data_IF_468515029736
#
_entry.id   IF_468515029736
#
_cell.length_a   1.000
_cell.length_b   1.000
_cell.length_c   1.000
_cell.angle_alpha   90.00
_cell.angle_beta   90.00
_cell.angle_gamma   90.00
#
_symmetry.space_group_name_H-M   'P 1'
#
loop_
_entity.id
_entity.type
_entity.pdbx_description
1 polymer ?
#
# COMPACT_ATOMS: atom_id res chain seq x y z
N UNK A 1 -19.68 -31.36 -34.94
CA UNK A 1 -19.94 -30.45 -35.51
C UNK A 1 -19.23 -29.94 -36.72
N UNK A 2 -20.29 -29.56 -38.25
CA UNK A 2 -19.67 -29.52 -39.23
C UNK A 2 -20.82 -28.06 -39.46
N UNK A 3 -19.77 -27.13 -39.98
CA UNK A 3 -20.08 -26.07 -40.55
C UNK A 3 -19.57 -25.84 -41.93
N UNK A 4 -19.91 -25.59 -43.04
CA UNK A 4 -19.59 -25.73 -44.47
C UNK A 4 -19.34 -24.70 -45.16
N UNK A 5 -18.22 -23.96 -45.23
CA UNK A 5 -17.88 -22.88 -45.96
C UNK A 5 -17.65 -21.48 -45.08
N UNK A 6 -17.87 -21.42 -44.26
CA UNK A 6 -17.67 -20.27 -43.25
C UNK A 6 -16.26 -20.14 -43.11
N UNK A 7 -16.11 -18.93 -43.53
CA UNK A 7 -14.68 -18.06 -43.07
C UNK A 7 -15.07 -17.43 -41.78
N UNK A 8 -13.68 -17.27 -40.82
CA UNK A 8 -14.29 -16.75 -39.54
C UNK A 8 -14.66 -17.64 -38.40
N UNK A 9 -14.99 -18.89 -38.21
CA UNK A 9 -16.02 -19.56 -37.32
C UNK A 9 -14.82 -20.33 -36.12
N UNK A 10 -15.46 -20.21 -34.70
CA UNK A 10 -14.52 -20.25 -33.53
C UNK A 10 -14.99 -21.24 -33.35
N UNK A 11 -15.05 -22.53 -32.45
CA UNK A 11 -15.23 -23.36 -31.54
C UNK A 11 -14.34 -22.70 -29.79
N UNK A 12 -15.54 -22.50 -28.99
CA UNK A 12 -15.19 -21.93 -27.76
C UNK A 12 -15.47 -22.72 -26.58
N UNK A 13 -14.79 -23.12 -26.42
CA UNK A 13 -14.49 -24.02 -25.09
C UNK A 13 -14.31 -23.37 -23.51
N UNK A 14 -15.67 -23.17 -22.85
CA UNK A 14 -15.61 -22.32 -21.70
C UNK A 14 -15.99 -23.24 -20.64
N UNK A 15 -15.18 -23.19 -19.79
CA UNK A 15 -15.34 -24.03 -18.85
C UNK A 15 -15.08 -25.34 -19.11
N UNK A 16 -14.57 -26.32 -17.92
CA UNK A 16 -14.81 -27.56 -18.13
C UNK A 16 -15.87 -28.59 -17.50
N UNK A 17 -16.72 -29.15 -18.15
CA UNK A 17 -18.10 -29.76 -17.79
C UNK A 17 -17.60 -30.68 -17.50
N UNK A 18 -16.62 -31.89 -17.74
CA UNK A 18 -16.61 -32.67 -17.02
C UNK A 18 -15.90 -33.02 -15.61
N UNK A 19 -16.56 -33.67 -14.89
CA UNK A 19 -15.77 -34.48 -13.56
C UNK A 19 -14.85 -35.72 -13.57
N UNK A 20 -14.48 -35.83 -15.14
CA UNK A 20 -13.87 -37.04 -15.56
C UNK A 20 -12.39 -36.93 -16.44
N UNK A 21 -11.58 -37.66 -16.32
CA UNK A 21 -10.23 -37.37 -16.85
C UNK A 21 -10.18 -36.83 -18.24
N UNK A 22 -11.55 -37.12 -18.76
CA UNK A 22 -11.65 -37.47 -20.32
C UNK A 22 -12.25 -35.64 -20.94
N UNK A 23 -12.31 -34.71 -19.87
CA UNK A 23 -12.27 -33.29 -20.46
C UNK A 23 -13.89 -33.36 -21.34
N UNK A 24 -13.84 -32.57 -22.27
CA UNK A 24 -15.26 -32.27 -23.12
C UNK A 24 -14.52 -33.05 -24.34
N UNK A 25 -15.64 -34.27 -24.28
CA UNK A 25 -15.95 -35.23 -25.55
C UNK A 25 -16.75 -35.37 -26.55
N UNK A 26 -16.03 -34.93 -27.76
CA UNK A 26 -16.58 -35.02 -28.98
C UNK A 26 -16.36 -35.94 -30.24
N UNK A 27 -17.68 -35.93 -31.18
CA UNK A 27 -16.65 -37.29 -31.99
C UNK A 27 -16.60 -36.40 -32.88
N UNK A 28 -16.66 -35.73 -33.74
CA UNK A 28 -15.56 -34.50 -34.15
C UNK A 28 -15.16 -33.41 -34.55
N UNK A 29 -14.40 -32.36 -35.06
CA UNK A 29 -14.21 -31.32 -35.34
C UNK A 29 -13.96 -30.32 -36.38
N UNK A 30 -14.44 -30.34 -37.46
CA UNK A 30 -14.63 -29.71 -38.90
C UNK A 30 -14.97 -28.13 -39.48
N UNK A 31 -13.82 -27.68 -39.93
CA UNK A 31 -13.80 -26.73 -40.95
C UNK A 31 -13.92 -25.28 -39.49
N UNK A 32 -13.83 -25.21 -38.43
CA UNK A 32 -13.51 -24.11 -37.77
C UNK A 32 -11.76 -23.34 -38.01
N UNK A 33 -11.97 -22.32 -37.84
CA UNK A 33 -10.88 -20.83 -38.42
C UNK A 33 -9.96 -21.02 -36.93
N UNK A 34 -10.81 -21.12 -35.39
CA UNK A 34 -9.94 -20.96 -34.29
C UNK A 34 -10.84 -21.63 -33.77
N UNK A 35 -10.44 -22.26 -32.33
CA UNK A 35 -10.61 -23.09 -31.13
C UNK A 35 -10.01 -22.43 -30.13
N UNK A 36 -10.95 -21.30 -29.50
CA UNK A 36 -10.37 -20.49 -28.03
C UNK A 36 -10.92 -21.47 -26.85
N UNK A 37 -10.06 -21.60 -25.91
CA UNK A 37 -10.47 -21.99 -24.46
C UNK A 37 -10.11 -20.94 -23.66
N UNK A 38 -11.62 -20.93 -23.17
CA UNK A 38 -11.86 -19.99 -22.37
C UNK A 38 -12.25 -20.68 -21.11
N UNK A 39 -11.37 -19.88 -19.89
CA UNK A 39 -11.82 -20.07 -18.32
C UNK A 39 -11.83 -21.57 -17.99
N UNK A 40 -10.72 -22.25 -18.72
CA UNK A 40 -10.71 -23.64 -18.41
C UNK A 40 -9.91 -23.91 -17.18
N UNK A 41 -10.70 -24.75 -16.50
CA UNK A 41 -9.99 -24.83 -15.18
C UNK A 41 -8.91 -25.68 -15.08
N UNK A 42 -7.31 -25.67 -14.64
CA UNK A 42 -6.26 -26.65 -15.03
C UNK A 42 -6.58 -27.93 -14.52
N UNK A 43 -6.12 -28.60 -14.54
CA UNK A 43 -6.00 -30.38 -14.07
C UNK A 43 -5.24 -30.52 -14.90
N UNK A 44 -3.75 -30.84 -13.91
CA UNK A 44 -2.84 -31.34 -14.29
C UNK A 44 -2.92 -33.20 -14.92
N UNK A 45 -2.46 -33.18 -15.92
CA UNK A 45 -2.58 -34.52 -16.55
C UNK A 45 -3.70 -34.77 -17.30
N UNK A 46 -4.91 -33.49 -17.05
CA UNK A 46 -6.54 -33.42 -17.78
C UNK A 46 -5.94 -33.54 -18.98
N UNK A 47 -7.58 -33.45 -19.48
CA UNK A 47 -7.75 -33.72 -20.76
C UNK A 47 -8.85 -32.48 -21.15
N UNK A 48 -8.79 -31.13 -21.98
CA UNK A 48 -9.55 -30.39 -22.01
C UNK A 48 -10.78 -30.88 -22.99
N UNK A 49 -9.85 -31.60 -24.59
CA UNK A 49 -11.33 -31.57 -25.70
C UNK A 49 -10.50 -33.01 -25.91
N UNK A 50 -11.56 -34.16 -26.19
CA UNK A 50 -11.22 -35.49 -26.40
C UNK A 50 -11.57 -35.64 -28.03
N UNK A 51 -11.13 -35.81 -28.94
CA UNK A 51 -11.67 -35.70 -30.52
C UNK A 51 -11.58 -37.66 -30.72
N UNK A 52 -12.80 -38.25 -30.45
CA UNK A 52 -13.20 -39.50 -30.65
C UNK A 52 -13.29 -40.17 -32.13
N UNK A 53 -13.34 -39.39 -33.08
CA UNK A 53 -13.18 -39.52 -34.36
C UNK A 53 -12.32 -39.54 -35.72
N UNK A 54 -11.50 -40.69 -36.26
CA UNK A 54 -10.19 -40.58 -36.49
C UNK A 54 -10.61 -40.01 -38.49
N UNK A 55 -11.73 -40.11 -38.61
CA UNK A 55 -11.66 -39.45 -40.25
C UNK A 55 -11.76 -37.98 -39.98
N UNK A 56 -12.11 -37.66 -39.24
CA UNK A 56 -12.14 -35.79 -39.28
C UNK A 56 -10.88 -35.06 -38.67
N UNK A 57 -9.88 -35.35 -38.14
CA UNK A 57 -8.23 -34.60 -37.83
C UNK A 57 -7.59 -34.18 -38.94
N UNK A 58 -8.01 -34.79 -40.17
CA UNK A 58 -7.40 -33.85 -41.20
C UNK A 58 -7.94 -32.20 -41.68
N UNK A 59 -9.02 -32.07 -40.74
CA UNK A 59 -9.82 -30.63 -40.90
C UNK A 59 -9.49 -29.91 -39.91
N UNK A 60 -8.44 -29.94 -39.01
CA UNK A 60 -8.08 -29.22 -38.16
C UNK A 60 -6.99 -28.25 -38.79
N UNK A 61 -5.91 -28.65 -40.24
CA UNK A 61 -5.40 -28.16 -40.51
C UNK A 61 -5.70 -26.56 -40.90
N UNK A 62 -4.93 -25.40 -40.07
CA UNK A 62 -5.16 -23.80 -40.68
C UNK A 62 -6.07 -23.69 -39.38
N UNK A 63 -6.17 -24.42 -38.11
CA UNK A 63 -6.99 -24.10 -36.98
C UNK A 63 -6.26 -23.50 -36.11
N UNK A 64 -6.09 -21.87 -35.61
CA UNK A 64 -5.79 -20.80 -34.44
C UNK A 64 -5.74 -21.94 -33.22
N UNK A 65 -5.17 -22.39 -32.41
CA UNK A 65 -5.71 -22.45 -31.04
C UNK A 65 -4.90 -21.59 -30.16
N UNK A 66 -6.14 -20.53 -29.13
CA UNK A 66 -6.33 -20.01 -28.54
C UNK A 66 -6.36 -20.14 -26.96
N UNK A 67 -6.20 -19.85 -26.33
CA UNK A 67 -5.91 -19.87 -24.44
C UNK A 67 -6.35 -18.33 -24.16
N UNK A 68 -7.74 -17.73 -23.96
CA UNK A 68 -7.74 -16.69 -22.94
C UNK A 68 -7.75 -16.73 -21.41
N UNK A 69 -8.06 -17.95 -21.20
CA UNK A 69 -7.65 -17.86 -19.36
C UNK A 69 -8.03 -18.98 -19.10
N UNK A 70 -7.15 -19.43 -17.82
CA UNK A 70 -7.02 -20.25 -16.90
C UNK A 70 -7.40 -20.46 -15.89
N UNK A 71 -8.92 -20.74 -15.39
CA UNK A 71 -9.07 -21.11 -13.89
C UNK A 71 -8.27 -22.29 -13.37
N UNK A 72 -8.10 -22.08 -11.60
CA UNK A 72 -7.29 -22.98 -11.07
C UNK A 72 -8.91 -23.34 -9.54
N UNK A 73 -9.06 -24.46 -9.87
CA UNK A 73 -9.85 -25.07 -8.80
C UNK A 73 -9.21 -24.90 -7.38
N UNK A 74 -9.32 -24.20 -6.02
CA UNK A 74 -8.86 -23.86 -5.18
C UNK A 74 -8.04 -25.10 -4.82
N UNK A 75 -7.23 -24.52 -4.21
CA UNK A 75 -5.86 -25.39 -3.42
C UNK A 75 -4.71 -25.99 -4.26
N UNK A 76 -5.02 -25.79 -6.07
CA UNK A 76 -3.75 -26.41 -6.63
C UNK A 76 -2.65 -25.09 -6.33
N UNK A 77 -1.73 -25.56 -6.20
CA UNK A 77 -0.44 -25.14 -6.99
C UNK A 77 0.27 -25.34 -8.15
N UNK A 78 0.53 -24.90 -9.03
CA UNK A 78 1.20 -25.12 -10.34
C UNK A 78 2.53 -24.15 -10.26
N UNK A 79 3.40 -25.42 -10.86
CA UNK A 79 4.70 -25.31 -11.24
C UNK A 79 5.17 -25.39 -12.46
N UNK A 80 6.22 -24.89 -12.68
CA UNK A 80 6.37 -25.15 -13.90
C UNK A 80 7.13 -26.84 -14.26
N UNK A 81 6.95 -27.34 -15.86
CA UNK A 81 6.66 -28.48 -15.73
C UNK A 81 5.42 -29.25 -15.85
N UNK A 82 4.02 -28.46 -14.86
CA UNK A 82 2.87 -29.17 -15.40
C UNK A 82 2.55 -29.29 -16.43
N UNK A 83 1.57 -30.09 -16.65
CA UNK A 83 1.29 -30.29 -18.15
C UNK A 83 -0.22 -30.97 -17.90
N UNK A 84 -0.86 -30.35 -19.60
CA UNK A 84 -2.26 -30.82 -19.46
C UNK A 84 -2.42 -30.55 -20.92
N UNK A 85 -3.03 -31.87 -21.01
CA UNK A 85 -3.73 -32.14 -22.26
C UNK A 85 -4.38 -31.36 -22.94
N UNK A 86 -4.58 -29.87 -23.97
CA UNK A 86 -5.87 -29.17 -24.82
C UNK A 86 -6.52 -30.10 -25.69
N UNK A 87 -6.18 -30.66 -26.40
CA UNK A 87 -6.59 -31.38 -27.71
C UNK A 87 -5.66 -32.81 -27.72
N UNK A 88 -6.68 -33.84 -27.48
CA UNK A 88 -6.60 -35.42 -27.35
C UNK A 88 -7.10 -36.00 -28.64
N UNK A 89 -6.27 -36.18 -29.57
CA UNK A 89 -6.87 -37.23 -30.76
C UNK A 89 -6.83 -38.73 -30.23
N UNK A 90 -7.79 -39.74 -30.29
CA UNK A 90 -7.36 -41.10 -30.17
C UNK A 90 -7.23 -41.93 -31.13
N UNK A 91 -6.52 -41.26 -31.96
CA UNK A 91 -6.16 -41.78 -33.49
C UNK A 91 -5.05 -42.40 -33.82
N UNK A 92 -5.33 -43.62 -34.49
CA UNK A 92 -4.21 -44.08 -34.61
C UNK A 92 -3.06 -43.90 -35.76
N UNK A 93 -3.62 -42.61 -36.61
CA UNK A 93 -2.88 -41.61 -37.31
C UNK A 93 -2.04 -39.86 -36.71
N UNK A 94 -2.85 -39.65 -35.27
CA UNK A 94 -2.20 -38.88 -34.57
C UNK A 94 -3.05 -37.51 -35.33
N UNK A 95 -2.69 -36.71 -34.37
CA UNK A 95 -3.36 -35.14 -34.78
C UNK A 95 -2.01 -34.64 -35.35
N UNK A 96 -2.47 -34.15 -37.15
CA UNK A 96 -1.23 -33.93 -38.02
C UNK A 96 -1.60 -32.02 -37.64
N UNK A 97 -0.52 -31.86 -36.75
CA UNK A 97 -0.51 -30.48 -36.42
C UNK A 97 0.78 -29.56 -36.72
N UNK A 98 1.34 -30.13 -38.20
CA UNK A 98 1.98 -29.44 -39.14
C UNK A 98 1.47 -28.42 -39.23
N UNK A 99 -0.30 -27.80 -39.48
CA UNK A 99 -0.77 -26.48 -39.69
C UNK A 99 -1.79 -26.19 -38.63
N UNK A 100 -1.43 -26.43 -37.35
CA UNK A 100 -2.31 -25.81 -36.16
C UNK A 100 -1.01 -24.59 -35.98
N UNK A 101 -1.53 -23.42 -35.94
CA UNK A 101 -0.46 -22.03 -34.92
C UNK A 101 -1.49 -22.39 -33.81
N UNK A 102 -0.60 -21.88 -32.81
CA UNK A 102 -0.69 -21.23 -31.38
C UNK A 102 -1.10 -20.33 -31.00
N UNK A 103 -1.14 -19.77 -30.34
CA UNK A 103 -1.18 -18.16 -30.04
C UNK A 103 0.16 -18.30 -29.10
N UNK A 104 1.17 -17.23 -29.76
CA UNK A 104 2.54 -17.54 -28.70
C UNK A 104 2.35 -17.12 -27.19
N UNK A 105 2.78 -18.10 -26.64
CA UNK A 105 3.46 -17.65 -25.26
C UNK A 105 1.93 -17.28 -24.25
N UNK A 106 0.85 -17.77 -24.26
CA UNK A 106 -0.35 -17.55 -23.42
C UNK A 106 0.13 -17.43 -21.94
N UNK A 107 -0.63 -16.49 -21.62
CA UNK A 107 -0.22 -16.14 -20.03
C UNK A 107 -1.74 -16.12 -19.53
N UNK A 108 -1.39 -16.82 -18.13
CA UNK A 108 -2.47 -17.09 -17.29
C UNK A 108 -2.28 -16.46 -15.47
N UNK A 109 -3.86 -16.27 -15.24
CA UNK A 109 -3.51 -15.31 -14.00
C UNK A 109 -3.76 -16.85 -13.03
N UNK A 110 -2.85 -17.26 -11.75
CA UNK A 110 -3.04 -18.18 -10.76
C UNK A 110 -4.08 -17.23 -9.91
N UNK A 111 -5.31 -17.80 -9.25
CA UNK A 111 -5.54 -16.41 -8.09
C UNK A 111 -5.52 -15.34 -8.69
N UNK A 112 -5.10 -14.43 -8.22
CA UNK A 112 -4.76 -12.98 -7.66
C UNK A 112 -3.09 -12.83 -7.62
N UNK A 113 -2.27 -13.82 -6.73
CA UNK A 113 -0.95 -13.37 -6.54
C UNK A 113 0.22 -13.90 -7.62
N UNK A 114 -0.24 -14.96 -8.23
CA UNK A 114 0.88 -15.16 -9.70
C UNK A 114 0.12 -15.26 -10.97
N UNK A 115 0.98 -14.97 -12.35
CA UNK A 115 0.62 -15.36 -12.91
C UNK A 115 2.13 -16.76 -13.74
N UNK A 116 1.30 -16.69 -14.90
CA UNK A 116 1.61 -18.37 -15.24
C UNK A 116 2.14 -18.08 -16.91
N UNK A 117 2.99 -18.67 -17.26
CA UNK A 117 2.73 -18.73 -19.18
C UNK A 117 3.49 -20.03 -19.44
N UNK A 118 2.76 -19.94 -20.39
CA UNK A 118 2.06 -21.75 -20.94
C UNK A 118 2.44 -22.04 -22.28
N UNK A 119 3.33 -22.98 -22.58
CA UNK A 119 4.01 -23.33 -23.62
C UNK A 119 3.07 -24.17 -24.33
N UNK A 120 2.75 -24.20 -25.80
CA UNK A 120 1.76 -24.61 -26.24
C UNK A 120 2.19 -25.98 -26.88
N UNK A 121 2.56 -27.31 -27.05
CA UNK A 121 3.37 -28.19 -28.46
C UNK A 121 2.34 -29.20 -28.54
N UNK A 122 3.38 -30.09 -29.52
CA UNK A 122 2.96 -31.25 -29.66
C UNK A 122 3.60 -32.65 -28.85
N UNK A 123 2.76 -33.27 -28.16
CA UNK A 123 3.75 -33.97 -27.56
C UNK A 123 4.15 -35.12 -28.59
N UNK A 124 5.51 -35.63 -28.55
CA UNK A 124 5.63 -36.19 -30.06
C UNK A 124 5.78 -37.55 -29.85
N UNK A 125 5.33 -38.10 -28.83
CA UNK A 125 5.15 -39.61 -28.73
C UNK A 125 3.45 -39.73 -29.10
N UNK A 126 2.30 -38.96 -28.67
CA UNK A 126 0.82 -39.07 -28.72
C UNK A 126 0.31 -38.18 -29.97
N UNK A 127 1.26 -37.39 -30.36
CA UNK A 127 0.35 -35.97 -31.25
C UNK A 127 -0.89 -35.36 -30.36
N UNK A 128 -1.03 -35.24 -29.63
CA UNK A 128 -1.81 -34.38 -28.86
C UNK A 128 -1.47 -33.18 -28.55
N UNK A 129 -2.06 -31.62 -28.65
CA UNK A 129 -1.72 -30.56 -28.18
C UNK A 129 -1.40 -30.39 -26.66
N UNK A 130 -0.57 -30.36 -26.13
CA UNK A 130 -0.06 -30.20 -24.68
C UNK A 130 0.16 -28.61 -24.46
N UNK A 131 -0.47 -27.92 -22.86
CA UNK A 131 0.34 -27.26 -22.35
C UNK A 131 1.29 -27.82 -21.52
N UNK A 132 2.37 -26.94 -21.24
CA UNK A 132 3.33 -27.28 -19.66
C UNK A 132 3.60 -25.68 -19.64
N UNK A 133 3.39 -25.96 -18.31
CA UNK A 133 3.94 -24.43 -17.39
C UNK A 133 5.30 -24.12 -17.65
N UNK A 134 5.52 -22.78 -18.30
CA UNK A 134 6.66 -22.58 -18.92
C UNK A 134 7.37 -22.51 -17.52
N UNK A 135 6.91 -21.42 -16.35
CA UNK A 135 6.98 -20.90 -15.36
C UNK A 135 5.91 -20.00 -14.39
N UNK A 136 5.87 -19.46 -13.45
CA UNK A 136 5.11 -18.76 -12.32
C UNK A 136 5.87 -17.96 -11.85
N UNK A 137 5.59 -16.50 -11.83
CA UNK A 137 5.78 -15.36 -11.61
C UNK A 137 5.26 -14.68 -10.29
N UNK A 138 5.35 -13.52 -9.81
CA UNK A 138 4.31 -12.60 -8.81
C UNK A 138 3.68 -12.34 -9.63
N UNK A 139 2.13 -12.14 -9.91
CA UNK A 139 1.55 -11.00 -10.15
C UNK A 139 1.57 -9.17 -10.08
N UNK A 140 2.38 -8.59 -11.02
CA UNK A 140 2.68 -7.52 -11.26
C UNK A 140 1.31 -6.42 -10.14
N UNK A 141 0.28 -6.93 -10.95
CA UNK A 141 -0.75 -5.83 -9.42
C UNK A 141 -0.38 -6.28 -8.49
N UNK A 142 0.41 -6.81 -7.78
CA UNK A 142 0.30 -7.03 -6.14
C UNK A 142 1.23 -5.67 -5.55
N UNK A 143 2.03 -4.87 -6.56
CA UNK A 143 2.72 -3.96 -6.59
C UNK A 143 1.85 -3.08 -5.66
N UNK A 144 0.64 -2.61 -5.81
CA UNK A 144 -0.35 -1.24 -5.35
C UNK A 144 -0.76 -1.93 -4.13
N UNK A 145 -0.54 -2.95 -3.87
CA UNK A 145 -0.47 -3.92 -2.17
C UNK A 145 0.60 -3.49 -1.42
N UNK A 146 1.45 -3.62 -1.87
CA UNK A 146 2.93 -3.38 -0.94
C UNK A 146 3.17 -1.92 -0.93
N UNK A 147 3.16 -1.04 -2.06
CA UNK A 147 2.62 0.22 -1.61
C UNK A 147 1.99 0.93 -0.84
N UNK A 148 0.70 0.53 -0.40
CA UNK A 148 0.19 1.02 0.77
C UNK A 148 0.68 0.60 1.65
N UNK A 149 1.38 -0.50 1.76
CA UNK A 149 1.87 -0.56 3.22
C UNK A 149 2.27 0.62 3.94
N UNK A 150 3.90 0.78 3.34
CA UNK A 150 4.68 2.17 3.13
C UNK A 150 3.90 3.50 3.42
N UNK A 151 2.28 3.88 2.88
CA UNK A 151 1.70 4.91 3.28
C UNK A 151 1.07 4.84 4.31
N UNK A 152 0.62 3.42 5.01
CA UNK A 152 -0.02 3.31 6.27
C UNK A 152 0.88 4.12 7.09
N UNK A 153 2.35 3.97 7.06
CA UNK A 153 3.31 4.14 8.17
C UNK A 153 3.38 5.24 8.22
N UNK A 154 3.47 6.27 7.19
CA UNK A 154 3.74 7.61 6.42
C UNK A 154 2.30 8.23 7.52
N UNK A 155 1.08 7.57 7.22
CA UNK A 155 0.03 8.11 7.88
C UNK A 155 0.17 8.24 9.05
N UNK A 156 0.55 7.44 9.98
CA UNK A 156 0.54 7.14 11.05
C UNK A 156 2.10 8.19 11.99
N UNK A 157 3.32 8.41 11.32
CA UNK A 157 4.01 9.32 11.24
C UNK A 157 3.66 10.48 11.48
N UNK A 158 2.54 11.01 10.81
CA UNK A 158 1.55 12.34 10.75
C UNK A 158 1.41 12.78 12.14
N UNK A 159 0.94 11.50 12.52
CA UNK A 159 0.42 11.47 14.12
C UNK A 159 1.27 11.66 15.35
N UNK A 160 2.63 11.46 14.60
CA UNK A 160 3.30 11.75 15.71
C UNK A 160 4.20 13.35 15.98
N UNK A 161 4.18 13.70 14.61
CA UNK A 161 4.68 15.14 14.31
C UNK A 161 3.26 15.91 15.00
N UNK A 162 1.79 15.57 14.85
CA UNK A 162 1.27 16.56 15.36
C UNK A 162 1.43 16.40 17.00
N UNK A 163 1.72 15.18 17.76
CA UNK A 163 2.14 14.98 19.25
C UNK A 163 3.00 15.64 19.81
N UNK A 164 4.22 15.70 18.98
CA UNK A 164 5.57 16.75 19.09
C UNK A 164 5.09 17.88 19.23
N UNK A 165 4.02 18.44 18.31
CA UNK A 165 4.09 19.72 17.81
C UNK A 165 3.43 20.16 19.28
N UNK A 166 2.20 19.84 19.80
CA UNK A 166 1.22 19.52 20.50
C UNK A 166 2.00 20.13 22.00
N UNK A 167 3.44 19.49 22.24
CA UNK A 167 4.17 19.59 23.52
C UNK A 167 4.54 21.36 23.17
N UNK A 168 4.57 21.96 22.40
CA UNK A 168 5.06 23.15 22.25
C UNK A 168 4.58 23.67 23.14
N UNK A 169 3.46 23.66 22.34
CA UNK A 169 2.06 25.00 22.72
C UNK A 169 1.63 24.36 24.66
N UNK A 170 1.45 23.02 24.72
CA UNK A 170 1.07 22.77 25.94
C UNK A 170 2.15 23.36 27.36
N UNK A 171 3.31 23.46 26.38
CA UNK A 171 4.72 24.08 27.86
C UNK A 171 5.04 25.13 27.96
N UNK A 172 4.05 26.10 27.53
CA UNK A 172 3.97 27.29 27.12
C UNK A 172 3.80 28.01 28.88
N UNK A 173 5.22 28.73 29.39
CA UNK A 173 5.21 28.85 30.43
C UNK A 173 4.37 29.94 31.34
N UNK A 174 3.68 30.88 30.30
CA UNK A 174 2.72 32.04 31.17
C UNK A 174 2.00 32.16 31.96
N UNK A 175 1.41 30.61 32.59
CA UNK A 175 0.48 30.08 33.75
C UNK A 175 1.01 28.77 33.67
N UNK A 176 1.38 28.02 35.11
CA UNK A 176 0.71 27.00 36.34
C UNK A 176 -0.47 26.59 35.91
N UNK A 177 -0.22 25.34 35.73
CA UNK A 177 -1.81 24.27 36.41
C UNK A 177 -2.43 23.47 35.27
N UNK A 178 -3.35 23.01 35.17
CA UNK A 178 -3.73 22.15 34.50
C UNK A 178 -4.45 22.46 33.31
N UNK A 179 -4.35 21.75 32.31
CA UNK A 179 -5.10 22.83 30.54
C UNK A 179 -5.54 21.33 30.08
N UNK A 180 -6.56 21.81 29.02
CA UNK A 180 -6.57 20.88 28.22
C UNK A 180 -5.89 21.34 26.89
N UNK A 181 -5.87 20.72 25.89
CA UNK A 181 -5.28 21.08 24.52
C UNK A 181 -5.83 20.12 23.24
N UNK A 182 -6.14 20.84 22.39
CA UNK A 182 -6.13 20.00 21.14
C UNK A 182 -5.88 20.25 19.78
N UNK A 183 -5.50 19.77 18.82
CA UNK A 183 -4.79 20.23 17.29
C UNK A 183 -5.86 18.93 16.30
N UNK A 184 -6.55 19.99 15.14
CA UNK A 184 -6.67 19.17 14.00
C UNK A 184 -5.67 19.48 13.00
N UNK A 185 -4.92 18.55 12.50
CA UNK A 185 -4.11 19.02 11.13
C UNK A 185 -4.80 17.96 9.99
N UNK A 186 -4.51 18.98 9.13
CA UNK A 186 -4.61 18.45 7.39
C UNK A 186 -3.72 18.20 6.54
N UNK A 187 -3.26 17.06 5.66
CA UNK A 187 -2.67 17.26 4.85
C UNK A 187 -2.62 16.44 3.61
N UNK A 188 -2.19 16.94 2.53
CA UNK A 188 -1.62 16.80 1.39
C UNK A 188 -0.59 16.22 1.04
N UNK A 189 0.29 14.99 1.48
CA UNK A 189 1.46 14.64 0.97
C UNK A 189 1.67 13.62 -0.59
N UNK A 190 2.88 13.59 -0.95
CA UNK A 190 3.15 12.88 -2.14
C UNK A 190 4.67 12.34 -1.03
N UNK A 191 4.03 10.90 -1.31
CA UNK A 191 5.74 10.05 -1.05
C UNK A 191 6.34 9.62 -2.44
N UNK A 192 7.89 9.49 -2.85
CA UNK A 192 8.21 8.78 -3.84
C UNK A 192 8.61 7.36 -3.36
N UNK A 193 7.97 6.61 -3.63
CA UNK A 193 7.31 4.91 -3.48
C UNK A 193 7.48 4.94 -4.78
N UNK A 194 8.01 3.81 -5.20
CA UNK A 194 8.16 3.39 -6.64
C UNK A 194 7.03 3.82 -7.76
N UNK A 195 6.24 4.50 -7.08
CA UNK A 195 4.90 4.66 -7.74
C UNK A 195 4.56 6.36 -7.28
N UNK A 196 3.53 7.17 -8.00
CA UNK A 196 3.08 8.13 -7.72
C UNK A 196 2.17 7.74 -6.15
N UNK A 197 2.13 7.77 -5.04
CA UNK A 197 1.77 7.60 -4.15
C UNK A 197 1.33 8.92 -3.24
N UNK A 198 -0.31 9.01 -3.72
CA UNK A 198 -1.10 10.94 -2.53
C UNK A 198 -1.99 10.22 -1.59
N UNK A 199 -1.31 10.78 -0.73
CA UNK A 199 -2.11 10.70 0.67
C UNK A 199 -2.91 12.09 0.94
N UNK A 200 -3.92 12.04 1.47
CA UNK A 200 -4.87 13.23 1.74
C UNK A 200 -5.24 12.62 3.09
N UNK A 201 -5.04 13.29 4.10
CA UNK A 201 -6.05 12.82 5.60
C UNK A 201 -6.27 13.84 6.58
N UNK A 202 -6.81 13.89 7.54
CA UNK A 202 -7.30 14.38 9.01
C UNK A 202 -6.66 14.06 10.35
N UNK A 203 -5.98 14.58 10.98
CA UNK A 203 -5.81 13.79 11.86
C UNK A 203 -6.00 14.65 13.23
N UNK A 204 -6.26 14.20 14.26
CA UNK A 204 -6.82 15.11 15.33
C UNK A 204 -6.40 14.18 16.54
N UNK A 205 -5.74 15.24 17.83
CA UNK A 205 -5.31 14.80 18.95
C UNK A 205 -6.00 15.74 20.13
N UNK A 206 -6.49 14.95 21.10
CA UNK A 206 -6.87 16.13 22.28
C UNK A 206 -6.28 15.34 23.59
N UNK A 207 -6.21 16.29 24.59
CA UNK A 207 -5.31 15.61 25.75
C UNK A 207 -5.99 16.68 26.66
N UNK A 208 -5.17 16.09 28.04
CA UNK A 208 -4.92 16.79 29.34
C UNK A 208 -3.73 17.07 29.41
N UNK A 209 -3.11 17.88 30.33
CA UNK A 209 -1.66 18.32 31.01
C UNK A 209 -1.73 19.26 31.88
N UNK A 210 -0.41 19.13 32.50
CA UNK A 210 -0.30 20.05 33.63
C UNK A 210 1.14 20.79 33.08
N UNK A 211 1.31 21.95 33.99
CA UNK A 211 2.73 22.29 33.49
C UNK A 211 2.79 22.71 35.02
N UNK A 212 4.22 23.05 35.79
CA UNK A 212 4.65 22.98 36.96
C UNK A 212 5.80 23.46 37.22
N UNK A 213 5.92 24.73 38.05
CA UNK A 213 7.63 24.60 38.31
C UNK A 213 8.52 23.62 38.96
N UNK A 214 9.66 23.55 38.45
CA UNK A 214 10.31 22.42 39.40
C UNK A 214 11.76 22.65 39.67
N UNK A 215 11.88 23.48 40.58
CA UNK A 215 13.25 24.13 40.88
C UNK A 215 13.78 25.74 39.78
N UNK A 216 14.60 25.10 38.64
CA UNK A 216 15.29 26.26 37.73
C UNK A 216 14.60 25.71 36.32
N UNK A 217 13.42 25.41 36.77
CA UNK A 217 13.40 24.48 35.35
C UNK A 217 11.40 24.18 35.21
N UNK A 218 10.63 24.23 34.11
CA UNK A 218 9.08 24.06 34.59
C UNK A 218 9.04 22.59 33.56
N UNK A 219 8.31 21.91 34.25
CA UNK A 219 7.87 20.27 33.57
C UNK A 219 6.34 20.41 33.38
N UNK A 220 6.34 20.32 31.78
CA UNK A 220 5.14 20.00 31.37
C UNK A 220 4.76 18.50 30.96
N UNK A 221 3.75 18.00 31.38
CA UNK A 221 3.62 16.60 31.27
C UNK A 221 2.00 16.22 30.66
N UNK A 222 1.36 15.53 29.86
CA UNK A 222 -0.06 14.99 29.48
C UNK A 222 0.21 14.03 28.43
N UNK A 223 -1.57 13.61 28.59
CA UNK A 223 -2.18 12.43 28.15
C UNK A 223 -2.63 12.62 27.07
N UNK A 224 -3.11 11.86 25.74
CA UNK A 224 -4.02 12.32 24.96
C UNK A 224 -4.38 10.92 24.49
N UNK A 225 -5.87 11.20 23.44
CA UNK A 225 -5.66 10.61 22.72
C UNK A 225 -5.71 11.09 21.27
N UNK A 226 -5.68 10.22 20.09
CA UNK A 226 -5.02 10.45 18.74
C UNK A 226 -6.01 9.82 17.74
N UNK A 227 -6.77 10.08 16.61
CA UNK A 227 -6.88 9.63 15.58
C UNK A 227 -6.89 10.14 14.25
N UNK A 228 -6.35 9.39 13.13
CA UNK A 228 -6.27 9.71 11.60
C UNK A 228 -7.49 9.01 11.04
N UNK A 229 -7.73 10.30 9.95
CA UNK A 229 -8.06 9.18 8.72
C UNK A 229 -7.85 9.77 7.33
N UNK A 230 -7.43 9.50 6.24
CA UNK A 230 -6.86 9.12 5.21
C UNK A 230 -7.39 8.64 4.28
N UNK A 231 -7.26 8.96 3.07
CA UNK A 231 -7.77 8.70 1.92
C UNK A 231 -6.15 8.09 0.57
N UNK A 232 -6.19 7.46 0.34
CA UNK A 232 -5.21 7.41 -0.46
C UNK A 232 -5.29 6.92 -2.19
N UNK A 233 -4.22 7.32 -2.93
CA UNK A 233 -4.39 6.54 -4.72
C UNK A 233 -3.38 5.94 -5.19
N UNK A 234 -2.76 4.81 -5.38
CA UNK A 234 -1.88 4.70 -6.11
C UNK A 234 -2.43 4.38 -7.55
N UNK A 235 -1.30 4.80 -8.68
CA UNK A 235 -2.07 4.66 -9.83
C UNK A 235 -0.40 3.91 -10.57
N UNK A 236 -0.70 2.64 -11.41
CA UNK A 236 0.69 2.05 -12.01
C UNK A 236 0.29 1.45 -13.35
N UNK A 237 0.85 1.22 -14.26
CA UNK A 237 0.58 0.36 -15.68
C UNK A 237 1.48 -0.97 -15.24
N UNK A 238 1.06 -1.85 -16.07
CA UNK A 238 1.90 -3.24 -16.11
C UNK A 238 1.65 -3.75 -17.75
N UNK A 239 1.50 -4.61 -18.40
CA UNK A 239 1.50 -4.78 -19.63
C UNK A 239 0.92 -3.80 -20.50
N UNK A 240 1.10 -2.75 -20.53
CA UNK A 240 0.33 -1.57 -21.53
C UNK A 240 -0.89 -1.42 -20.89
N UNK A 241 -1.43 -1.96 -19.76
CA UNK A 241 -2.76 -1.97 -19.14
C UNK A 241 -2.56 -1.39 -17.89
N UNK A 242 -3.70 0.10 -17.17
CA UNK A 242 -3.77 0.64 -16.45
C UNK A 242 -3.86 0.47 -15.08
N UNK A 243 -4.01 0.25 -13.96
CA UNK A 243 -4.43 0.16 -12.80
C UNK A 243 -4.17 1.02 -11.78
N UNK A 244 -5.69 0.87 -11.22
CA UNK A 244 -5.96 2.63 -10.40
C UNK A 244 -5.92 1.60 -8.61
N UNK A 245 -5.68 1.75 -8.03
CA UNK A 245 -6.13 1.65 -6.38
C UNK A 245 -6.78 2.58 -5.73
N UNK A 246 -7.71 2.85 -5.13
CA UNK A 246 -8.46 3.64 -4.37
C UNK A 246 -8.41 3.24 -2.98
N UNK A 247 -8.00 3.82 -1.76
CA UNK A 247 -7.60 3.16 -0.36
C UNK A 247 -8.10 3.75 0.56
N UNK A 248 -8.29 3.56 1.87
CA UNK A 248 -8.49 4.57 2.97
C UNK A 248 -7.38 3.86 3.82
N UNK A 249 -7.18 5.22 5.15
CA UNK A 249 -6.47 4.49 6.18
C UNK A 249 -7.45 5.40 7.15
N UNK A 250 -7.72 4.52 8.47
CA UNK A 250 -8.14 5.23 9.93
C UNK A 250 -6.99 4.57 11.08
N UNK A 251 -6.76 5.28 11.59
CA UNK A 251 -5.76 5.10 13.03
C UNK A 251 -6.79 5.53 14.61
N UNK A 252 -6.46 5.15 15.51
CA UNK A 252 -6.85 5.14 16.93
C UNK A 252 -5.77 5.20 17.65
N UNK A 253 -5.98 5.79 18.67
CA UNK A 253 -4.33 5.44 19.85
C UNK A 253 -4.76 6.38 20.67
N UNK A 254 -3.56 6.36 21.46
CA UNK A 254 -3.39 7.38 22.82
C UNK A 254 -1.70 7.45 23.05
N UNK A 255 -1.64 8.05 23.72
CA UNK A 255 -0.10 8.89 24.24
C UNK A 255 0.24 9.14 25.53
N UNK A 256 1.03 9.52 26.10
CA UNK A 256 1.62 10.83 26.76
C UNK A 256 3.15 11.58 26.25
N UNK A 257 2.93 12.56 27.01
CA UNK A 257 3.98 13.18 26.57
C UNK A 257 4.68 14.26 27.59
N UNK A 258 5.89 14.39 27.63
CA UNK A 258 6.79 15.29 28.40
C UNK A 258 7.62 16.16 28.11
N UNK A 259 7.80 17.53 28.01
CA UNK A 259 8.46 18.23 28.24
C UNK A 259 9.55 18.93 29.71
N UNK A 260 10.56 19.35 30.13
CA UNK A 260 11.45 20.09 30.95
C UNK A 260 12.14 20.79 30.15
N UNK A 261 11.63 22.29 30.34
CA UNK A 261 12.35 23.09 30.11
C UNK A 261 12.75 24.03 30.82
N UNK A 262 14.38 24.16 31.06
CA UNK A 262 15.42 25.04 32.03
C UNK A 262 15.34 26.87 31.37
N UNK A 263 15.51 27.47 32.12
CA UNK A 263 15.10 28.86 32.20
C UNK A 263 16.54 29.45 31.32
N UNK A 264 16.91 29.19 31.29
CA UNK A 264 18.27 29.22 30.21
C UNK A 264 17.93 28.93 28.94
N UNK A 265 16.51 28.30 28.55
CA UNK A 265 15.91 28.34 27.25
C UNK A 265 16.19 26.78 26.73
N UNK A 266 17.02 25.98 27.66
CA UNK A 266 17.15 25.02 27.36
C UNK A 266 16.02 23.97 27.54
N UNK A 267 16.06 23.28 26.39
CA UNK A 267 14.72 21.95 26.56
C UNK A 267 14.95 20.63 25.99
N UNK A 268 14.36 19.33 27.07
CA UNK A 268 14.70 18.21 26.44
C UNK A 268 12.62 17.58 26.40
N UNK A 269 12.41 16.95 25.49
CA UNK A 269 11.09 16.34 25.54
C UNK A 269 11.08 14.89 25.09
N UNK A 270 10.03 14.06 25.48
CA UNK A 270 9.85 12.83 24.31
C UNK A 270 8.42 12.58 24.90
N UNK A 271 7.72 11.74 23.85
CA UNK A 271 6.83 11.22 24.13
C UNK A 271 6.46 9.69 23.40
N UNK A 272 5.46 9.02 24.26
CA UNK A 272 5.02 7.68 23.43
C UNK A 272 3.70 7.29 23.74
N UNK A 273 3.52 6.80 22.13
CA UNK A 273 2.12 6.83 21.42
C UNK A 273 1.75 5.02 21.31
N UNK A 274 0.52 4.57 21.19
CA UNK A 274 -0.04 2.94 20.98
C UNK A 274 -1.19 3.12 20.27
N UNK A 275 -1.59 2.69 19.53
CA UNK A 275 -3.04 2.67 19.06
C UNK A 275 -3.29 1.16 17.76
N UNK A 276 -3.78 1.43 16.79
CA UNK A 276 -4.35 0.49 15.97
C UNK A 276 -4.39 1.48 14.73
N UNK A 277 -4.11 0.78 13.39
CA UNK A 277 -4.20 1.08 12.39
C UNK A 277 -5.34 0.34 11.45
N UNK A 278 -6.40 0.74 11.05
CA UNK A 278 -7.02 0.13 9.38
C UNK A 278 -6.59 0.40 8.45
N UNK A 279 -5.79 -0.39 7.23
CA UNK A 279 -5.64 0.44 6.18
C UNK A 279 -6.43 -0.85 4.94
N UNK A 280 -7.23 -0.12 3.75
CA UNK A 280 -8.06 -1.20 3.05
C UNK A 280 -8.10 -0.47 1.78
N UNK A 281 -8.23 -1.17 1.03
CA UNK A 281 -7.91 -0.99 -0.73
C UNK A 281 -9.48 -1.73 -1.55
N UNK A 282 -9.64 -0.51 -2.63
CA UNK A 282 -11.32 -1.33 -3.25
C UNK A 282 -10.10 -1.12 -4.21
N UNK A 283 -10.64 -2.61 -5.30
CA UNK A 283 -10.13 -2.80 -6.76
C UNK A 283 -8.44 -3.01 -6.86
N UNK A 284 -7.99 -3.81 -5.77
CA UNK A 284 -5.90 -3.90 -5.28
C UNK A 284 -5.68 -4.91 -6.52
N UNK A 285 -6.33 -5.62 -7.21
CA UNK A 285 -6.14 -6.75 -7.96
C UNK A 285 -7.27 -7.51 -8.59
N UNK A 286 -7.04 -7.96 -9.99
CA UNK A 286 -7.79 -8.77 -10.50
C UNK A 286 -7.35 -9.92 -10.98
N UNK A 287 -8.53 -10.95 -10.69
CA UNK A 287 -8.19 -12.59 -11.16
C UNK A 287 -8.09 -12.56 -12.66
N UNK A 288 -7.79 -13.84 -13.32
CA UNK A 288 -7.62 -14.37 -14.41
C UNK A 288 -9.38 -13.55 -15.28
N UNK A 289 -10.21 -14.12 -14.58
CA UNK A 289 -11.64 -13.82 -15.19
C UNK A 289 -12.30 -11.90 -15.50
N UNK A 290 -11.48 -11.40 -14.67
CA UNK A 290 -11.15 -9.41 -14.33
C UNK A 290 -12.24 -9.40 -13.18
N UNK A 291 -12.30 -10.08 -12.46
CA UNK A 291 -13.02 -9.56 -11.50
C UNK A 291 -12.19 -9.01 -10.54
N UNK A 292 -12.70 -7.93 -10.04
CA UNK A 292 -11.85 -6.77 -8.95
C UNK A 292 -11.73 -7.29 -7.52
N UNK A 293 -10.91 -7.60 -6.97
CA UNK A 293 -10.88 -7.72 -5.06
C UNK A 293 -10.05 -6.57 -4.60
N UNK A 294 -10.21 -6.24 -3.30
CA UNK A 294 -10.09 -5.58 -2.37
C UNK A 294 -9.28 -5.84 -1.36
N UNK A 295 -9.10 -5.45 -0.23
CA UNK A 295 -8.51 -6.50 1.06
C UNK A 295 -8.55 -5.00 2.20
N UNK A 296 -9.01 -5.67 3.48
CA UNK A 296 -8.88 -4.64 4.75
C UNK A 296 -7.52 -5.57 5.36
N UNK A 297 -6.71 -4.43 6.22
CA UNK A 297 -5.46 -5.10 6.89
C UNK A 297 -5.99 -4.22 8.59
N UNK A 298 -5.36 -5.01 9.10
CA UNK A 298 -5.64 -4.39 10.82
C UNK A 298 -4.04 -4.53 11.33
N UNK A 299 -3.55 -3.71 11.65
CA UNK A 299 -2.72 -3.59 12.56
C UNK A 299 -2.35 -3.06 13.89
N UNK A 300 -0.98 -2.77 14.81
CA UNK A 300 -0.98 -2.21 16.14
C UNK A 300 0.08 -1.28 15.56
N UNK A 301 -0.42 -0.01 16.09
CA UNK A 301 1.28 0.43 16.29
C UNK A 301 2.14 1.37 17.47
N UNK A 302 3.21 1.48 17.42
CA UNK A 302 3.24 2.00 18.67
C UNK A 302 4.69 3.26 18.08
N UNK A 303 5.08 4.24 18.90
CA UNK A 303 5.63 5.06 18.70
C UNK A 303 6.67 6.02 20.12
N UNK A 304 7.71 6.59 19.65
CA UNK A 304 8.10 6.99 20.52
C UNK A 304 9.13 8.56 19.58
N UNK A 305 8.84 10.02 20.69
CA UNK A 305 9.77 10.51 20.58
C UNK A 305 10.55 11.46 21.45
N UNK A 306 12.17 11.44 21.01
CA UNK A 306 12.68 12.53 21.70
C UNK A 306 13.54 13.54 21.13
N UNK A 307 13.26 14.55 22.03
CA UNK A 307 13.61 15.87 21.31
C UNK A 307 14.38 17.03 22.26
N UNK A 308 15.95 17.58 22.14
CA UNK A 308 16.04 18.06 22.73
C UNK A 308 16.38 19.95 21.53
N UNK A 309 16.06 21.13 22.69
CA UNK A 309 16.58 22.26 22.38
C UNK A 309 16.97 23.42 22.66
N UNK A 310 16.74 24.63 22.43
CA UNK A 310 17.03 25.79 22.65
C UNK A 310 16.41 27.27 22.38
N UNK A 311 15.27 27.79 23.24
CA UNK A 311 15.26 28.87 22.97
C UNK A 311 16.08 29.76 23.03
N UNK A 312 16.35 30.88 22.62
CA UNK A 312 17.51 32.00 22.23
C UNK A 312 17.10 33.01 22.37
N UNK A 313 16.61 34.18 23.32
CA UNK A 313 15.97 35.33 23.36
C UNK A 313 16.77 36.48 21.75
N UNK A 314 16.46 36.90 21.25
CA UNK A 314 16.65 37.93 19.75
C UNK A 314 15.77 39.22 19.39
N UNK A 315 16.14 40.38 20.54
CA UNK A 315 15.57 41.84 20.59
C UNK A 315 14.23 41.29 20.89
N UNK A 316 12.95 41.40 20.50
CA UNK A 316 11.47 41.08 20.64
C UNK A 316 11.06 39.60 20.54
N UNK A 317 11.67 39.00 19.31
CA UNK A 317 11.93 37.63 19.20
C UNK A 317 12.37 36.62 19.98
N UNK A 318 12.44 35.51 19.76
CA UNK A 318 12.94 34.23 20.03
C UNK A 318 13.55 33.13 18.76
N UNK A 319 14.04 32.25 18.94
CA UNK A 319 14.99 31.68 17.86
C UNK A 319 14.35 30.48 18.70
N UNK A 320 13.81 29.04 18.33
CA UNK A 320 14.12 27.94 18.81
C UNK A 320 14.75 27.43 17.55
N UNK A 321 15.59 26.13 18.20
CA UNK A 321 16.58 25.25 17.59
C UNK A 321 16.35 24.36 18.19
N UNK A 322 16.19 22.71 16.96
CA UNK A 322 15.85 22.17 18.16
C UNK A 322 16.60 20.73 16.74
N UNK A 323 16.71 19.68 17.50
CA UNK A 323 16.77 18.58 16.81
C UNK A 323 15.63 17.50 17.74
N UNK A 324 14.72 16.63 16.68
CA UNK A 324 14.04 15.59 16.99
C UNK A 324 14.56 14.46 16.59
N UNK A 325 13.60 13.20 16.87
CA UNK A 325 14.32 12.18 16.72
C UNK A 325 12.99 11.05 16.93
N UNK A 326 12.62 10.44 15.84
CA UNK A 326 11.41 9.77 16.30
C UNK A 326 11.12 8.19 15.64
N UNK A 327 11.01 7.64 16.45
CA UNK A 327 10.44 6.12 15.96
C UNK A 327 9.38 5.76 15.93
N UNK A 328 8.86 5.03 14.72
CA UNK A 328 7.64 4.39 14.95
C UNK A 328 7.48 2.95 14.22
N UNK A 329 6.76 1.83 15.00
CA UNK A 329 6.90 0.83 14.26
C UNK A 329 5.29 0.06 14.37
N UNK A 330 5.29 0.02 13.31
CA UNK A 330 3.83 -0.82 12.68
C UNK A 330 3.82 -1.99 12.35
N UNK A 331 2.78 -3.05 13.32
CA UNK A 331 3.33 -4.39 13.35
C UNK A 331 2.65 -4.64 11.77
N UNK A 332 2.85 -6.10 11.19
CA UNK A 332 2.74 -6.64 10.16
C UNK A 332 1.18 -7.05 10.43
N UNK A 333 0.81 -8.08 9.25
CA UNK A 333 -0.81 -8.10 9.28
C UNK A 333 -0.39 -9.00 8.21
N UNK A 334 -1.54 -10.74 8.13
CA UNK A 334 -2.17 -11.40 7.52
C UNK A 334 -3.39 -11.39 7.09
N UNK A 335 -3.74 -11.46 5.79
CA UNK A 335 -5.13 -11.31 4.88
C UNK A 335 -5.14 -12.19 3.54
N UNK A 336 -5.88 -12.30 3.64
CA UNK A 336 -6.36 -13.40 1.90
C UNK A 336 -6.83 -12.32 1.11
N UNK A 337 -6.84 -12.63 0.15
CA UNK A 337 -7.49 -12.04 -1.23
C UNK A 337 -8.04 -13.16 -2.21
N UNK A 338 -9.06 -13.27 -2.58
CA UNK A 338 -9.39 -14.37 -3.64
C UNK A 338 -9.10 -15.74 -3.55
N UNK A 339 -8.60 -15.51 -2.21
CA UNK A 339 -8.12 -17.36 -1.39
C UNK A 339 -6.66 -17.23 -1.28
N UNK A 340 -6.20 -16.68 -2.08
CA UNK A 340 -4.51 -16.41 -2.13
C UNK A 340 -4.37 -15.21 -0.33
N UNK A 341 -2.82 -16.25 -0.34
CA UNK A 341 -2.50 -15.64 1.32
C UNK A 341 -1.52 -14.39 0.87
N UNK A 342 -1.75 -13.37 2.10
CA UNK A 342 -1.11 -12.00 1.38
C UNK A 342 -0.26 -12.18 3.37
N UNK A 343 1.25 -11.34 3.18
CA UNK A 343 0.99 -10.84 4.44
C UNK A 343 1.78 -9.30 4.55
N UNK A 344 1.40 -8.78 4.99
CA UNK A 344 2.61 -7.63 5.61
C UNK A 344 3.59 -8.07 6.71
N UNK A 345 4.49 -7.66 6.51
CA UNK A 345 5.50 -7.51 7.38
C UNK A 345 5.91 -6.10 8.39
N UNK A 346 6.62 -5.96 9.33
CA UNK A 346 6.54 -4.62 10.45
C UNK A 346 7.24 -3.55 9.49
N UNK A 347 6.74 -2.42 9.80
CA UNK A 347 7.26 -1.51 8.99
C UNK A 347 7.97 -0.54 10.27
N UNK A 348 9.16 -0.30 10.15
CA UNK A 348 10.26 0.67 11.17
C UNK A 348 10.43 1.67 10.66
N UNK A 349 9.99 3.17 10.84
CA UNK A 349 10.27 4.38 10.66
C UNK A 349 11.06 5.10 11.84
N UNK A 350 13.00 5.41 11.38
CA UNK A 350 13.46 6.27 12.31
C UNK A 350 13.82 7.57 11.44
N UNK A 351 13.41 8.50 12.00
CA UNK A 351 13.71 9.68 11.38
C UNK A 351 13.90 10.66 12.33
N UNK A 352 14.65 11.61 11.84
CA UNK A 352 15.92 12.86 12.59
C UNK A 352 15.33 13.79 12.03
N UNK A 353 14.82 14.83 12.56
CA UNK A 353 14.48 16.48 12.25
C UNK A 353 15.23 17.27 12.65
N UNK A 354 16.13 17.96 12.00
CA UNK A 354 16.51 19.31 12.79
C UNK A 354 15.99 20.80 12.09
N UNK A 355 16.08 21.57 12.90
CA UNK A 355 15.29 22.55 12.59
C UNK A 355 15.48 23.97 13.42
N UNK A 356 15.17 25.22 12.88
CA UNK A 356 15.01 26.48 13.18
C UNK A 356 14.10 26.93 13.37
N UNK A 357 13.31 27.69 14.17
CA UNK A 357 12.41 28.77 14.08
C UNK A 357 12.46 30.02 14.72
N UNK A 358 12.10 31.09 14.09
CA UNK A 358 11.74 32.53 14.24
C UNK A 358 10.23 32.85 15.16
N UNK A 359 9.94 33.38 16.03
CA UNK A 359 9.31 33.47 16.85
C UNK A 359 9.57 35.04 16.60
N UNK A 360 8.59 36.13 15.91
CA UNK A 360 8.21 37.59 16.36
C UNK A 360 7.71 38.37 17.43
N UNK A 361 8.02 39.34 17.62
CA UNK A 361 7.20 40.10 18.91
C UNK A 361 6.92 39.07 20.14
N UNK A 362 7.49 38.21 20.75
CA UNK A 362 6.85 37.01 21.67
C UNK A 362 6.34 37.76 23.12
N UNK A 363 6.60 39.28 23.20
CA UNK A 363 6.01 40.17 24.36
C UNK A 363 4.36 40.60 24.10
N UNK A 364 3.62 40.38 22.68
CA UNK A 364 2.02 40.68 21.94
C UNK A 364 1.35 39.70 22.19
N UNK A 365 -0.05 39.73 22.15
CA UNK A 365 -0.70 38.79 22.30
C UNK A 365 -0.79 38.01 20.89
N UNK A 366 -0.60 38.10 19.69
CA UNK A 366 -0.14 37.61 18.44
C UNK A 366 1.24 37.84 18.32
N UNK A 367 1.96 36.69 17.51
CA UNK A 367 3.34 36.16 17.22
C UNK A 367 3.17 35.78 16.07
N UNK A 368 4.08 36.50 15.44
CA UNK A 368 4.07 35.33 14.03
C UNK A 368 5.67 34.83 13.65
N UNK A 369 5.65 33.38 13.69
CA UNK A 369 6.56 32.64 12.98
C UNK A 369 6.72 32.28 11.85
N UNK A 370 7.97 31.73 11.71
CA UNK A 370 8.60 31.07 10.48
C UNK A 370 9.95 30.14 10.69
N UNK A 371 9.81 29.01 10.38
CA UNK A 371 10.70 27.98 10.15
C UNK A 371 10.88 27.05 8.67
N UNK A 372 12.30 26.88 9.25
CA UNK A 372 13.24 26.24 8.18
C UNK A 372 13.84 24.47 9.03
N UNK A 373 13.20 23.48 8.60
CA UNK A 373 13.47 22.25 8.97
C UNK A 373 14.37 21.59 8.01
N UNK A 374 14.76 20.08 8.17
CA UNK A 374 15.48 19.00 7.40
C UNK A 374 15.66 17.65 8.04
N UNK A 375 14.10 16.81 7.60
CA UNK A 375 14.28 15.46 7.99
C UNK A 375 14.90 14.65 7.66
N UNK A 376 15.34 13.77 7.72
CA UNK A 376 15.67 12.31 7.14
C UNK A 376 15.48 10.83 7.80
N UNK A 377 14.82 10.24 6.92
CA UNK A 377 14.30 8.68 7.23
C UNK A 377 15.67 7.48 7.15
N UNK A 378 15.45 7.11 8.12
CA UNK A 378 16.59 6.45 7.78
C UNK A 378 16.50 4.74 7.35
N UNK A 379 15.14 4.81 7.47
CA UNK A 379 14.51 2.98 7.34
C UNK A 379 13.21 3.35 6.79
N UNK A 380 11.87 2.74 7.45
CA UNK A 380 10.58 2.84 6.12
C UNK A 380 10.39 2.11 5.51
N UNK A 381 11.26 0.46 5.39
CA UNK A 381 11.03 -0.02 4.21
C UNK A 381 10.00 -1.04 4.56
N UNK A 382 9.22 -1.76 3.85
CA UNK A 382 7.96 -1.99 4.16
C UNK A 382 8.03 -3.17 2.78
N UNK A 383 8.04 -4.23 3.49
CA UNK A 383 7.91 -5.47 2.39
C UNK A 383 6.39 -6.52 2.39
N UNK A 384 6.24 -7.30 1.99
CA UNK A 384 4.84 -8.19 1.60
C UNK A 384 5.70 -9.32 1.09
N UNK A 385 4.19 -10.37 1.08
CA UNK A 385 4.59 -11.78 0.40
C UNK A 385 2.94 -11.56 -0.34
N UNK A 386 2.92 -12.05 -1.69
CA UNK A 386 1.65 -12.39 -2.33
C UNK A 386 1.52 -14.22 -2.54
N UNK A 387 1.35 -14.54 -1.88
CA UNK A 387 1.44 -16.26 -2.17
C UNK A 387 2.47 -16.47 -1.40
N UNK A 388 3.35 -17.40 -2.55
CA UNK A 388 4.90 -17.53 -2.27
C UNK A 388 6.12 -17.00 -2.52
N UNK A 389 5.40 -15.48 -3.11
CA UNK A 389 6.30 -14.66 -4.09
C UNK A 389 6.52 -13.25 -2.83
N UNK A 390 8.10 -12.84 -2.99
CA UNK A 390 8.02 -11.75 -1.96
C UNK A 390 7.62 -10.38 -3.16
N UNK A 391 7.26 -9.20 -2.73
CA UNK A 391 6.78 -7.94 -3.69
C UNK A 391 8.05 -7.39 -3.73
N UNK A 392 8.94 -6.01 -4.69
CA UNK A 392 9.58 -5.26 -4.42
C UNK A 392 9.31 -4.52 -3.28
N UNK A 393 9.98 -5.12 -2.34
CA UNK A 393 10.37 -3.99 -1.48
C UNK A 393 9.97 -1.88 -1.61
N UNK A 394 9.15 -1.72 -0.54
CA UNK A 394 8.76 -0.19 -1.08
C UNK A 394 9.42 0.66 0.31
N UNK A 395 10.12 1.57 0.14
CA UNK A 395 11.00 2.22 1.54
C UNK A 395 10.66 4.00 1.54
N UNK A 396 10.50 4.43 2.29
CA UNK A 396 10.23 5.65 2.71
C UNK A 396 11.83 6.35 2.93
N UNK A 397 12.80 5.93 3.08
CA UNK A 397 14.03 6.10 3.21
C UNK A 397 14.17 7.71 2.04
N UNK A 398 15.14 8.51 3.10
CA UNK A 398 15.51 9.83 2.47
C UNK A 398 15.06 10.96 2.81
N UNK A 399 15.59 12.55 2.40
CA UNK A 399 15.55 13.75 2.86
C UNK A 399 14.20 14.32 2.63
N UNK A 400 13.54 14.93 3.62
CA UNK A 400 12.71 15.97 3.23
C UNK A 400 12.98 17.94 4.22
N UNK A 401 13.02 18.40 3.35
CA UNK A 401 13.02 19.77 3.40
C UNK A 401 11.77 20.18 3.83
N UNK A 402 11.65 20.98 5.13
CA UNK A 402 10.60 21.39 5.45
C UNK A 402 10.35 23.31 5.44
N UNK A 403 9.17 23.91 4.98
CA UNK A 403 9.57 25.21 5.58
C UNK A 403 7.88 25.42 6.21
N UNK A 404 8.15 26.45 7.02
CA UNK A 404 6.85 26.43 7.85
C UNK A 404 6.51 28.09 8.25
N UNK A 405 5.90 28.14 8.18
CA UNK A 405 5.08 30.00 8.86
C UNK A 405 3.54 29.89 9.60
N UNK A 406 3.43 30.49 10.42
CA UNK A 406 2.28 30.18 11.66
C UNK A 406 2.51 31.16 12.60
N UNK A 407 1.08 31.45 13.30
CA UNK A 407 1.04 32.88 14.20
C UNK A 407 0.51 31.95 15.66
N UNK A 408 0.96 32.46 16.52
CA UNK A 408 0.53 31.76 17.85
C UNK A 408 -0.05 33.25 18.76
N UNK A 409 -1.58 32.81 19.21
CA UNK A 409 -2.65 33.52 19.69
C UNK A 409 -2.17 33.51 21.49
N UNK A 410 -2.11 34.61 21.81
CA UNK A 410 -1.53 33.73 23.93
C UNK A 410 -1.97 35.39 24.30
N UNK A 411 -3.26 35.56 25.24
CA UNK A 411 -3.40 37.22 26.03
C UNK A 411 -3.62 36.52 27.30
N UNK A 412 -2.70 37.60 28.29
CA UNK A 412 -2.76 37.24 29.96
C UNK A 412 -4.33 37.06 30.39
N UNK A 413 -5.09 38.12 29.20
CA UNK A 413 -6.46 38.06 30.17
C UNK A 413 -7.53 37.07 29.67
N UNK A 414 -6.99 35.88 28.78
CA UNK A 414 -7.71 35.26 28.55
C UNK A 414 -6.97 33.51 29.07
N UNK A 415 -7.93 32.78 29.03
CA UNK A 415 -7.22 30.98 29.70
C UNK A 415 -7.21 30.35 27.99
N UNK A 416 -7.63 30.85 26.83
CA UNK A 416 -7.09 30.45 25.76
C UNK A 416 -5.65 30.69 24.91
N UNK A 417 -5.37 29.58 24.87
CA UNK A 417 -4.41 29.70 23.54
C UNK A 417 -4.29 28.95 22.12
N UNK A 418 -3.96 29.70 20.95
CA UNK A 418 -4.17 29.31 19.77
C UNK A 418 -2.80 29.07 18.81
N UNK A 419 -2.77 28.13 18.02
CA UNK A 419 -1.67 28.04 17.26
C UNK A 419 -1.86 27.83 15.74
N UNK A 420 -1.87 28.65 14.54
CA UNK A 420 -2.34 28.14 13.19
C UNK A 420 -1.17 28.00 12.37
N UNK A 421 -0.44 27.11 11.74
CA UNK A 421 0.10 26.96 10.81
C UNK A 421 0.19 26.81 9.48
N UNK A 422 0.94 26.44 8.62
CA UNK A 422 1.10 25.96 7.50
C UNK A 422 2.17 25.69 6.89
N UNK A 423 3.04 24.47 6.07
CA UNK A 423 4.02 23.78 6.06
C UNK A 423 4.13 23.20 4.91
N UNK A 424 5.48 23.54 4.03
CA UNK A 424 5.61 22.89 2.32
C UNK A 424 6.51 21.82 3.00
N UNK A 425 6.25 21.01 2.34
CA UNK A 425 6.77 19.50 2.06
C UNK A 425 8.08 19.95 0.86
N UNK A 426 9.45 19.21 0.23
CA UNK A 426 10.36 18.93 -0.80
C UNK A 426 11.25 18.15 0.04
N UNK A 427 11.41 16.99 -1.16
CA UNK A 427 11.86 15.72 -0.93
C UNK A 427 11.76 14.44 -1.12
N UNK A 428 11.89 13.92 -0.31
CA UNK A 428 10.95 12.37 0.01
C UNK A 428 9.44 11.68 -0.09
N UNK A 429 9.23 13.58 0.52
CA UNK A 429 8.07 13.63 1.32
C UNK A 429 8.11 15.33 0.42
N UNK A 430 6.94 15.11 -0.64
CA UNK A 430 6.70 16.86 -1.07
C UNK A 430 5.24 16.57 -0.76
N UNK A 431 4.51 18.04 -0.44
CA UNK A 431 3.06 18.81 -0.53
C UNK A 431 3.12 19.91 0.59
N UNK A 432 2.10 19.61 1.31
CA UNK A 432 1.33 20.72 2.28
C UNK A 432 0.89 20.17 3.23
N UNK A 433 0.73 21.13 4.59
CA UNK A 433 0.02 20.87 5.61
C UNK A 433 -0.44 22.19 6.37
N UNK A 434 -1.32 21.73 7.16
CA UNK A 434 -1.91 22.86 8.26
C UNK A 434 -2.39 22.32 9.17
N UNK A 435 -2.24 23.24 10.61
CA UNK A 435 -2.70 23.02 11.65
C UNK A 435 -3.45 23.96 12.25
N UNK A 436 -4.29 23.92 13.26
CA UNK A 436 -5.16 24.12 13.76
C UNK A 436 -4.79 23.81 15.77
N UNK A 437 -4.42 24.16 16.67
CA UNK A 437 -4.48 23.67 17.69
C UNK A 437 -4.68 24.91 18.88
N UNK A 438 -5.25 24.41 19.90
CA UNK A 438 -6.03 25.48 20.81
C UNK A 438 -5.41 24.57 22.29
N UNK A 439 -5.63 25.32 23.13
CA UNK A 439 -5.11 25.08 24.79
C UNK A 439 -6.45 26.19 25.87
N UNK A 440 -7.14 25.03 26.64
CA UNK A 440 -7.16 25.92 27.42
C UNK A 440 -6.99 25.86 28.76
N UNK A 441 -6.54 26.92 29.45
CA UNK A 441 -5.66 27.03 30.94
C UNK A 441 -6.79 26.94 32.39
N UNK A 442 -6.87 26.14 33.04
CA UNK A 442 -8.40 26.09 33.98
C UNK A 442 -7.38 27.35 35.53
#
# INVERSE_FOLDING_TARGET
>A
MNVENATGNTLVIDKWTSSNEKGNVINSVQNFNAITFKNLPWKTDGVALDITNAETTGELSHTTVDVENLSLSGGTTLQAGDTMTFIRSNLDTGLSLDNISVTEDPTFTQGVSAVGELDMKLDGETNNLIGEIKGIARNPQTDLIAENRAVAAAFVNQGADIAAESLDLMSDDYKYGVRTFGAVYGSRSKYDVNSDLKINGWNTIVGVGNVHRKGDANLAWGVFYENGTGNYRTENSFNDEFFRGDGSLVYNGGGAAVRYKKDSGAYYEASLRVGTLNSSMSNAVRDGEGNSYGYDSDSTYWGTHLGVGKLIQSGSGQWNVYGKYFHTEVEGDNFSIAGDEFSFDDVTSDRLRLGARYTADTDKDWSLYYGLAWEYEFNGDSNMKAGQFDAPEQSLQGSTGIAEIGTVWRSDDSPWRADINLKGYTGEREGFSGMVHLTYLF
#
